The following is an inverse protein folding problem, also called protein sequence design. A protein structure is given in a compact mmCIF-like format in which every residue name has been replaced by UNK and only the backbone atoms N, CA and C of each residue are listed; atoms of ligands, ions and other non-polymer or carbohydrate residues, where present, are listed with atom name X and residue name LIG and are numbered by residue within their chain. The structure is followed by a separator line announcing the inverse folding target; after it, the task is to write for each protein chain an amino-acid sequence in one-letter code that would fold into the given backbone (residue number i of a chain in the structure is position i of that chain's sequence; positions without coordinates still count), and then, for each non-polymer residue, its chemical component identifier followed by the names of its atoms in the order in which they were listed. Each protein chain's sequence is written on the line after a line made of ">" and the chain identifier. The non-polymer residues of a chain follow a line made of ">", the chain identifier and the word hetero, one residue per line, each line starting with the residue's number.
data_IF_405476557171
#
_entry.id   IF_405476557171
#
_cell.length_a   1.000
_cell.length_b   1.000
_cell.length_c   1.000
_cell.angle_alpha   90.00
_cell.angle_beta   90.00
_cell.angle_gamma   90.00
#
_symmetry.space_group_name_H-M   'P 1'
#
loop_
_entity.id
_entity.type
_entity.pdbx_description
1 polymer ?
#
# COMPACT_ATOMS: atom_id res chain seq x y z
N UNK A 1 -17.01 48.96 31.98
CA UNK A 1 -18.38 48.55 31.31
C UNK A 1 -18.84 47.08 31.46
N UNK A 2 -19.73 46.21 32.18
CA UNK A 2 -19.51 44.96 32.34
C UNK A 2 -21.05 44.89 32.44
N UNK A 3 -21.57 43.73 31.53
CA UNK A 3 -22.66 42.65 32.00
C UNK A 3 -22.29 41.48 31.48
N UNK A 4 -22.63 40.68 32.74
CA UNK A 4 -22.90 39.07 32.56
C UNK A 4 -24.37 39.12 32.75
N UNK A 5 -24.77 38.38 32.19
CA UNK A 5 -26.25 37.81 32.32
C UNK A 5 -25.91 36.01 32.03
N UNK A 6 -26.44 35.26 33.22
CA UNK A 6 -26.18 34.05 33.49
C UNK A 6 -27.45 32.95 32.88
N UNK A 7 -27.56 32.25 32.22
CA UNK A 7 -28.30 30.41 32.58
C UNK A 7 -29.64 30.60 32.13
N UNK A 8 -30.20 29.67 31.33
CA UNK A 8 -30.92 28.25 31.97
C UNK A 8 -30.66 27.09 31.43
N UNK A 9 -30.44 26.09 31.85
CA UNK A 9 -30.46 24.45 31.34
C UNK A 9 -32.39 24.30 31.54
N UNK A 10 -31.97 23.19 30.23
CA UNK A 10 -33.15 22.13 30.53
C UNK A 10 -32.49 20.33 29.86
N UNK A 11 -32.20 19.65 31.07
CA UNK A 11 -31.87 18.47 30.35
C UNK A 11 -33.17 17.14 29.94
N UNK A 12 -32.59 16.47 28.43
CA UNK A 12 -33.66 15.59 28.74
C UNK A 12 -33.17 14.43 28.94
N UNK A 13 -33.73 14.02 29.71
CA UNK A 13 -33.63 12.29 29.93
C UNK A 13 -34.60 11.33 29.22
N UNK A 14 -33.99 10.19 29.04
CA UNK A 14 -34.29 9.24 28.24
C UNK A 14 -34.10 7.66 28.94
N UNK A 15 -34.98 6.95 29.54
CA UNK A 15 -35.31 6.01 30.75
C UNK A 15 -34.79 4.70 29.70
N UNK A 16 -33.95 4.25 30.10
CA UNK A 16 -33.92 2.76 29.62
C UNK A 16 -35.20 1.82 30.33
N UNK A 17 -36.08 0.86 29.10
CA UNK A 17 -36.65 -0.30 29.59
C UNK A 17 -35.81 -1.57 29.28
N UNK A 18 -35.78 -2.11 29.92
CA UNK A 18 -35.76 -3.74 29.87
C UNK A 18 -36.83 -4.41 29.89
N UNK A 19 -37.01 -5.54 28.89
CA UNK A 19 -37.82 -6.77 28.70
C UNK A 19 -37.09 -8.24 28.62
N UNK A 20 -37.46 -8.76 29.43
CA UNK A 20 -36.69 -10.05 29.21
C UNK A 20 -38.51 -10.90 28.96
N UNK A 21 -38.15 -12.19 28.59
CA UNK A 21 -39.22 -13.50 27.98
C UNK A 21 -39.83 -13.53 26.90
N UNK A 22 -40.14 -14.80 26.07
CA UNK A 22 -39.83 -16.23 26.63
C UNK A 22 -39.84 -17.02 25.10
N UNK A 23 -39.58 -17.98 25.25
CA UNK A 23 -39.45 -18.93 23.95
C UNK A 23 -40.59 -19.59 23.80
N UNK A 24 -40.78 -19.51 22.90
CA UNK A 24 -42.52 -20.98 22.62
C UNK A 24 -42.76 -21.58 20.87
N UNK A 25 -42.52 -22.77 20.54
CA UNK A 25 -42.54 -22.86 19.51
C UNK A 25 -44.12 -23.48 19.59
N UNK A 26 -45.09 -23.57 18.54
CA UNK A 26 -45.64 -24.12 17.53
C UNK A 26 -46.39 -23.82 16.26
N UNK A 27 -46.58 -24.40 15.21
CA UNK A 27 -47.19 -24.48 14.13
C UNK A 27 -48.53 -26.06 14.12
N UNK A 28 -49.40 -25.96 13.65
CA UNK A 28 -49.77 -25.63 12.02
C UNK A 28 -51.14 -25.45 11.73
N UNK A 29 -51.59 -25.07 10.48
CA UNK A 29 -52.75 -25.55 9.47
C UNK A 29 -53.69 -24.23 8.92
N UNK A 30 -54.20 -24.81 7.97
CA UNK A 30 -55.14 -24.47 7.07
C UNK A 30 -55.14 -22.84 6.52
N UNK A 31 -55.82 -22.80 5.89
CA UNK A 31 -55.94 -23.11 3.81
C UNK A 31 -56.38 -21.66 3.16
N UNK A 32 -56.24 -21.65 2.06
CA UNK A 32 -56.28 -21.78 0.62
C UNK A 32 -55.95 -20.93 -0.46
N UNK A 33 -55.94 -21.73 -1.40
CA UNK A 33 -55.49 -21.47 -2.73
C UNK A 33 -55.99 -20.76 -3.37
N UNK A 34 -54.37 -19.99 -4.20
CA UNK A 34 -55.44 -19.56 -5.84
C UNK A 34 -54.28 -19.74 -7.01
N UNK A 35 -54.91 -20.93 -7.76
CA UNK A 35 -53.33 -21.35 -8.60
C UNK A 35 -54.01 -20.73 -9.90
N UNK A 36 -53.48 -20.06 -10.46
CA UNK A 36 -53.40 -19.68 -11.66
C UNK A 36 -52.73 -20.07 -13.25
N UNK A 37 -53.60 -21.32 -13.46
CA UNK A 37 -53.10 -21.93 -14.86
C UNK A 37 -52.90 -21.37 -16.18
N UNK A 38 -51.64 -20.91 -17.08
CA UNK A 38 -52.47 -21.24 -18.18
C UNK A 38 -51.31 -22.61 -18.56
N UNK A 39 -51.62 -23.74 -19.49
CA UNK A 39 -51.49 -24.30 -20.24
C UNK A 39 -51.24 -24.27 -21.91
N UNK A 40 -50.48 -24.21 -22.63
CA UNK A 40 -50.91 -24.58 -24.10
C UNK A 40 -49.79 -25.38 -24.34
N UNK A 41 -49.87 -26.38 -25.00
CA UNK A 41 -49.05 -27.84 -25.38
C UNK A 41 -48.01 -27.90 -26.57
N UNK A 42 -47.43 -29.00 -26.38
CA UNK A 42 -46.70 -29.51 -27.15
C UNK A 42 -46.15 -29.33 -28.51
N UNK A 43 -44.64 -29.99 -28.66
CA UNK A 43 -44.19 -31.15 -29.55
C UNK A 43 -43.10 -31.39 -29.45
N UNK A 44 -42.21 -32.60 -29.65
CA UNK A 44 -41.21 -33.59 -29.23
C UNK A 44 -41.16 -33.75 -30.61
N UNK A 45 -39.82 -32.88 -30.97
CA UNK A 45 -38.86 -33.86 -31.78
C UNK A 45 -37.46 -34.60 -31.63
N UNK A 46 -37.25 -35.47 -31.12
CA UNK A 46 -36.19 -36.10 -31.08
C UNK A 46 -34.97 -35.93 -32.47
N UNK A 47 -34.05 -35.45 -31.85
CA UNK A 47 -32.95 -35.79 -33.14
C UNK A 47 -31.88 -35.37 -32.62
N UNK A 48 -31.00 -36.43 -32.08
CA UNK A 48 -29.99 -37.13 -31.79
C UNK A 48 -28.47 -36.37 -31.48
N UNK A 49 -27.99 -36.15 -30.59
CA UNK A 49 -26.43 -35.86 -30.19
C UNK A 49 -25.73 -34.78 -30.77
N UNK A 50 -25.27 -33.62 -29.75
CA UNK A 50 -23.93 -33.45 -29.35
C UNK A 50 -23.81 -33.59 -27.80
N UNK A 51 -23.32 -34.28 -27.08
CA UNK A 51 -22.86 -33.82 -25.66
C UNK A 51 -21.30 -33.38 -25.98
N UNK A 52 -21.68 -31.83 -26.44
CA UNK A 52 -20.40 -30.76 -25.81
C UNK A 52 -20.71 -30.18 -24.86
N UNK A 53 -19.94 -30.77 -23.78
CA UNK A 53 -19.65 -30.32 -22.50
C UNK A 53 -19.63 -29.12 -22.45
N UNK A 54 -20.19 -28.18 -22.52
CA UNK A 54 -19.18 -26.73 -22.79
C UNK A 54 -18.91 -26.62 -20.50
N UNK A 55 -17.73 -27.43 -20.52
CA UNK A 55 -17.22 -26.75 -19.23
C UNK A 55 -16.95 -25.12 -19.60
N UNK A 56 -17.81 -23.94 -19.34
CA UNK A 56 -17.21 -23.01 -19.32
C UNK A 56 -15.81 -22.96 -18.16
N UNK A 57 -14.51 -23.09 -18.97
CA UNK A 57 -13.50 -22.96 -17.95
C UNK A 57 -13.26 -21.92 -17.36
N UNK A 58 -13.46 -21.76 -16.11
CA UNK A 58 -12.80 -20.55 -15.41
C UNK A 58 -11.83 -19.74 -15.77
N UNK A 59 -11.68 -18.78 -16.42
CA UNK A 59 -10.75 -18.18 -17.07
C UNK A 59 -10.10 -17.47 -16.35
N UNK A 60 -8.69 -17.41 -15.43
CA UNK A 60 -7.97 -17.11 -14.53
C UNK A 60 -7.38 -16.52 -15.47
N UNK A 61 -6.89 -14.95 -14.76
CA UNK A 61 -5.69 -14.01 -15.44
C UNK A 61 -5.21 -13.89 -14.21
N UNK A 62 -3.53 -14.66 -14.23
CA UNK A 62 -2.62 -13.78 -13.11
C UNK A 62 -2.48 -12.80 -14.13
N UNK A 63 -1.94 -11.69 -12.92
CA UNK A 63 -1.66 -9.96 -13.18
C UNK A 63 -0.15 -10.14 -11.86
N UNK A 64 0.81 -9.85 -12.87
CA UNK A 64 1.47 -9.92 -14.29
C UNK A 64 1.11 -11.51 -14.26
N UNK A 65 1.50 -11.30 -15.99
CA UNK A 65 0.83 -12.80 -16.38
C UNK A 65 2.12 -13.81 -16.31
N UNK A 66 3.23 -13.72 -16.44
CA UNK A 66 5.00 -13.70 -16.35
C UNK A 66 4.80 -14.88 -15.16
N UNK A 67 6.29 -15.76 -15.33
CA UNK A 67 6.65 -17.08 -14.35
C UNK A 67 7.91 -16.30 -13.87
N UNK A 68 7.74 -17.24 -12.42
CA UNK A 68 8.99 -16.94 -11.69
C UNK A 68 10.23 -16.12 -11.81
N UNK A 69 10.75 -16.78 -12.99
CA UNK A 69 11.93 -16.76 -13.77
C UNK A 69 12.76 -15.04 -13.92
N UNK A 70 10.87 -14.77 -15.11
CA UNK A 70 10.68 -13.96 -16.02
C UNK A 70 10.89 -12.79 -15.05
N UNK A 71 9.74 -12.84 -13.93
CA UNK A 71 9.81 -11.71 -13.10
C UNK A 71 10.93 -11.49 -12.11
N UNK A 72 11.92 -12.39 -11.80
CA UNK A 72 13.44 -12.26 -11.27
C UNK A 72 14.42 -11.61 -12.07
N UNK A 73 14.45 -11.92 -13.32
CA UNK A 73 14.90 -11.15 -14.18
C UNK A 73 15.11 -9.72 -14.71
N UNK A 74 13.74 -9.54 -14.91
CA UNK A 74 12.76 -8.43 -15.16
C UNK A 74 13.39 -7.60 -13.81
N UNK A 75 13.10 -7.90 -12.87
CA UNK A 75 13.53 -6.99 -10.76
C UNK A 75 14.84 -6.70 -10.94
N UNK A 76 15.60 -7.62 -11.39
CA UNK A 76 17.01 -7.75 -11.42
C UNK A 76 17.75 -6.74 -12.48
N UNK A 77 17.10 -6.69 -13.78
CA UNK A 77 17.28 -5.31 -14.92
C UNK A 77 16.67 -4.01 -14.54
N UNK A 78 15.96 -4.06 -13.53
CA UNK A 78 14.96 -2.63 -13.37
C UNK A 78 16.27 -2.07 -11.89
N UNK A 79 16.25 -3.03 -11.25
CA UNK A 79 17.35 -2.75 -9.77
C UNK A 79 18.76 -1.81 -10.23
N UNK A 80 19.33 -2.95 -11.59
CA UNK A 80 20.34 -2.48 -12.22
C UNK A 80 20.50 -0.88 -13.15
N UNK A 81 19.21 -0.75 -13.68
CA UNK A 81 19.08 0.46 -14.13
C UNK A 81 18.67 1.95 -13.15
N UNK A 82 18.41 1.58 -12.09
CA UNK A 82 17.84 2.57 -11.13
C UNK A 82 18.35 2.56 -9.68
N UNK A 83 19.88 1.37 -9.90
CA UNK A 83 20.72 1.66 -8.42
C UNK A 83 21.98 2.34 -9.05
N UNK A 84 22.67 2.68 -8.34
CA UNK A 84 24.03 2.83 -8.19
C UNK A 84 25.43 1.99 -7.89
N UNK A 85 26.37 2.25 -8.64
CA UNK A 85 27.21 1.19 -7.98
C UNK A 85 28.14 1.48 -6.90
N UNK A 86 28.39 2.84 -7.07
CA UNK A 86 28.72 3.61 -5.68
C UNK A 86 28.26 4.86 -5.43
N UNK A 87 28.15 4.33 -4.08
CA UNK A 87 27.66 5.76 -3.39
C UNK A 87 28.69 5.89 -1.93
N UNK A 88 29.20 6.84 -1.10
CA UNK A 88 30.15 7.16 0.17
C UNK A 88 28.63 7.20 1.21
N UNK A 89 28.73 6.07 2.29
CA UNK A 89 28.07 6.07 3.46
C UNK A 89 28.68 7.24 4.30
N UNK A 90 28.33 8.08 4.99
CA UNK A 90 28.61 9.23 5.81
C UNK A 90 28.05 9.59 7.35
N UNK A 91 27.07 8.41 7.57
CA UNK A 91 26.10 8.49 8.84
C UNK A 91 26.50 7.73 9.79
N UNK A 92 26.13 8.08 10.87
CA UNK A 92 26.32 7.10 12.25
C UNK A 92 25.26 6.79 12.81
N UNK A 93 26.07 5.87 13.74
CA UNK A 93 24.78 4.71 14.19
C UNK A 93 23.58 4.19 13.78
N UNK A 94 22.55 3.76 14.15
CA UNK A 94 21.71 2.68 13.48
C UNK A 94 20.04 4.10 13.36
N UNK A 95 19.52 3.70 12.06
CA UNK A 95 18.63 4.37 11.79
C UNK A 95 17.69 3.37 11.32
N UNK A 96 16.41 3.39 12.13
CA UNK A 96 15.35 2.68 11.62
C UNK A 96 14.42 3.37 10.16
N UNK A 97 13.61 2.51 9.27
CA UNK A 97 13.07 2.53 8.19
C UNK A 97 11.60 2.19 8.35
N UNK A 98 10.86 2.78 8.99
CA UNK A 98 9.41 2.03 9.61
C UNK A 98 8.54 2.26 8.22
N UNK A 99 8.30 1.17 7.60
CA UNK A 99 7.11 0.87 6.35
C UNK A 99 5.56 0.43 6.75
N UNK A 100 5.30 1.19 5.30
CA UNK A 100 3.68 1.20 5.72
C UNK A 100 3.01 0.90 4.21
N UNK A 101 2.59 1.94 3.69
CA UNK A 101 2.20 1.97 2.19
C UNK A 101 3.41 2.35 0.66
N UNK A 102 4.61 1.99 1.11
CA UNK A 102 5.62 2.35 0.90
C UNK A 102 6.56 0.60 0.65
N UNK A 103 6.24 -0.48 0.54
CA UNK A 103 6.63 -1.72 0.16
C UNK A 103 6.97 -1.78 -1.31
N UNK A 104 8.57 -1.18 -0.89
CA UNK A 104 9.40 -1.00 -2.11
C UNK A 104 10.79 -0.53 -2.15
N UNK A 105 11.93 -0.99 -2.81
CA UNK A 105 13.03 -0.09 -2.28
C UNK A 105 13.33 0.70 -3.82
N UNK A 106 13.13 0.44 -5.26
CA UNK A 106 13.51 1.46 -5.82
C UNK A 106 12.50 3.01 -5.36
N UNK A 107 13.63 3.96 -5.62
CA UNK A 107 12.71 5.42 -5.56
C UNK A 107 12.10 5.56 -4.11
N UNK A 108 12.60 4.96 -2.92
CA UNK A 108 11.73 5.18 -1.58
C UNK A 108 13.20 6.26 -1.01
N UNK A 109 12.54 7.26 -0.58
CA UNK A 109 13.02 8.28 -0.18
C UNK A 109 13.49 8.58 1.20
N UNK A 110 12.66 7.79 2.01
CA UNK A 110 13.25 7.37 3.47
C UNK A 110 13.97 5.89 3.52
N UNK A 111 13.91 5.23 3.20
CA UNK A 111 14.96 4.64 2.99
C UNK A 111 16.42 4.81 2.35
N UNK A 112 16.39 6.00 1.61
CA UNK A 112 17.67 6.99 0.73
C UNK A 112 18.16 7.40 2.16
N UNK A 113 17.24 8.38 2.54
CA UNK A 113 17.85 9.27 4.28
C UNK A 113 18.21 8.44 5.27
N UNK A 114 17.42 7.57 5.62
CA UNK A 114 18.01 6.41 6.56
C UNK A 114 19.52 5.89 6.46
N UNK A 115 19.64 5.50 5.04
CA UNK A 115 20.92 5.06 4.79
C UNK A 115 21.88 5.96 4.37
N UNK A 116 22.07 7.19 3.97
CA UNK A 116 22.85 8.02 4.30
C UNK A 116 23.39 8.78 5.66
N UNK A 117 22.21 8.15 6.57
CA UNK A 117 22.57 9.34 7.77
C UNK A 117 22.79 8.50 8.83
N UNK A 118 22.91 6.89 8.25
CA UNK A 118 23.51 6.23 9.55
C UNK A 118 24.18 5.24 9.07
N UNK A 119 25.19 4.46 9.96
CA UNK A 119 25.98 3.31 9.98
C UNK A 119 25.53 1.53 9.44
N UNK A 120 23.99 1.73 10.39
CA UNK A 120 23.54 0.33 9.99
C UNK A 120 21.57 1.33 9.86
N UNK A 121 20.60 0.33 9.04
CA UNK A 121 19.91 0.45 8.40
C UNK A 121 18.79 -0.51 9.04
N UNK A 122 17.99 -0.74 10.38
CA UNK A 122 17.06 -1.10 10.64
C UNK A 122 15.69 -1.05 9.54
N UNK A 123 15.30 -2.11 8.86
CA UNK A 123 13.94 -1.51 7.95
C UNK A 123 12.85 -2.83 9.35
N UNK A 124 11.88 -2.21 9.28
CA UNK A 124 10.39 -2.72 10.33
C UNK A 124 9.34 -2.40 9.49
N UNK A 125 8.32 -3.49 9.50
CA UNK A 125 6.79 -3.64 9.33
C UNK A 125 6.01 -4.00 11.00
N UNK A 126 5.18 -3.34 10.81
CA UNK A 126 3.99 -3.39 11.75
C UNK A 126 3.01 -3.86 11.43
N UNK A 127 2.31 -5.21 11.82
CA UNK A 127 1.25 -6.17 11.27
C UNK A 127 0.40 -5.16 12.70
N UNK A 128 -0.51 -3.99 12.28
CA UNK A 128 -0.81 -3.01 13.26
C UNK A 128 -2.75 -3.77 13.45
N UNK A 129 -2.66 -4.18 14.73
CA UNK A 129 -3.88 -5.21 14.72
C UNK A 129 -5.15 -4.17 13.58
N UNK A 130 -5.40 -2.71 13.96
CA UNK A 130 -6.38 -1.96 13.82
C UNK A 130 -6.69 -1.94 12.01
N UNK A 131 -6.27 -2.30 11.25
CA UNK A 131 -6.08 -2.75 10.19
C UNK A 131 -7.25 -3.89 9.91
N UNK A 132 -7.00 -4.96 11.02
CA UNK A 132 -7.89 -6.08 10.62
C UNK A 132 -8.96 -5.99 11.67
N UNK A 133 -9.95 -4.63 12.50
CA UNK A 133 -10.62 -4.34 12.97
C UNK A 133 -12.06 -3.77 11.76
N UNK A 134 -12.85 -3.05 11.98
CA UNK A 134 -13.86 -3.62 11.28
C UNK A 134 -13.88 -1.75 10.72
N UNK A 135 -15.00 -1.20 9.26
CA UNK A 135 -14.83 -0.34 9.23
C UNK A 135 -15.78 0.76 10.16
N UNK A 136 -15.53 2.28 9.69
CA UNK A 136 -15.90 2.89 11.21
C UNK A 136 -17.55 3.10 11.03
N UNK A 137 -17.90 3.36 10.05
CA UNK A 137 -19.79 3.27 10.51
C UNK A 137 -20.64 2.11 10.00
N UNK A 138 -19.97 1.00 9.45
CA UNK A 138 -20.76 0.13 8.71
C UNK A 138 -20.26 -1.25 9.65
N UNK A 139 -19.42 -1.67 9.91
CA UNK A 139 -18.90 -2.85 10.53
C UNK A 139 -18.04 -3.73 9.90
N UNK A 140 -18.32 -3.45 8.64
CA UNK A 140 -17.50 -4.40 7.49
C UNK A 140 -16.21 -4.65 8.14
N UNK A 141 -15.65 -5.43 7.60
CA UNK A 141 -13.99 -6.13 7.73
C UNK A 141 -13.22 -4.72 6.88
N UNK A 142 -11.85 -4.01 7.92
CA UNK A 142 -11.42 -3.05 7.05
C UNK A 142 -10.56 -3.60 6.58
N UNK A 143 -10.20 -4.86 6.67
CA UNK A 143 -9.16 -5.31 5.30
C UNK A 143 -10.11 -6.94 5.13
N UNK A 144 -10.50 -7.06 3.93
CA UNK A 144 -10.87 -8.18 3.56
C UNK A 144 -9.76 -9.12 3.40
N UNK A 145 -9.68 -10.49 2.83
CA UNK A 145 -8.56 -11.62 2.96
C UNK A 145 -8.27 -11.93 1.86
N UNK A 146 -8.66 -10.90 0.33
CA UNK A 146 -8.02 -10.85 -0.93
C UNK A 146 -6.85 -9.78 -0.67
N UNK A 147 -7.27 -8.82 0.10
CA UNK A 147 -6.47 -7.39 0.30
C UNK A 147 -5.27 -7.76 1.35
N UNK A 148 -5.72 -8.55 1.77
CA UNK A 148 -4.59 -9.20 3.23
C UNK A 148 -3.80 -10.00 2.82
N UNK A 149 -4.57 -11.20 1.17
CA UNK A 149 -3.18 -12.24 1.20
C UNK A 149 -2.26 -11.61 0.05
N UNK A 150 -2.89 -10.21 -0.26
CA UNK A 150 -2.05 -9.38 -1.38
C UNK A 150 -1.07 -8.75 -0.66
N UNK A 151 -1.03 -8.32 0.40
CA UNK A 151 -0.27 -7.56 1.45
C UNK A 151 1.06 -8.32 1.86
N UNK A 152 0.59 -9.78 1.70
CA UNK A 152 1.34 -10.76 2.68
C UNK A 152 2.51 -11.03 1.55
N UNK A 153 1.65 -10.95 0.42
CA UNK A 153 2.77 -11.05 -1.02
C UNK A 153 3.62 -10.16 -1.02
N UNK A 154 3.22 -9.10 -0.83
CA UNK A 154 4.24 -7.47 -0.78
C UNK A 154 5.53 -7.70 0.55
N UNK A 155 4.89 -7.77 1.48
CA UNK A 155 6.02 -8.25 2.30
C UNK A 155 7.16 -9.44 2.67
N UNK A 156 6.08 -10.35 1.68
CA UNK A 156 7.31 -11.76 1.45
C UNK A 156 8.44 -10.88 0.21
N UNK A 157 7.83 -10.54 -0.53
CA UNK A 157 8.75 -9.92 -1.40
C UNK A 157 9.37 -8.57 -1.59
N UNK A 158 9.35 -7.88 0.00
CA UNK A 158 10.13 -6.77 0.42
C UNK A 158 11.40 -7.32 1.40
N UNK A 159 11.01 -8.23 1.99
CA UNK A 159 12.17 -9.20 2.81
C UNK A 159 12.67 -10.15 1.86
N UNK A 160 12.61 -10.22 0.44
CA UNK A 160 13.28 -10.89 0.18
C UNK A 160 14.60 -9.87 -0.75
N UNK A 161 13.89 -9.28 -1.56
CA UNK A 161 14.36 -8.13 -2.20
C UNK A 161 15.49 -7.23 -0.98
N UNK A 162 15.09 -7.06 0.22
CA UNK A 162 15.55 -6.41 0.88
C UNK A 162 16.77 -7.50 1.58
N UNK A 163 16.76 -8.85 1.60
CA UNK A 163 18.06 -9.54 1.72
C UNK A 163 19.17 -9.56 0.61
N UNK A 164 18.57 -9.87 -0.88
CA UNK A 164 18.92 -9.26 -1.25
C UNK A 164 19.82 -8.37 -1.79
N UNK A 165 19.93 -7.21 -1.31
CA UNK A 165 20.40 -6.13 -0.89
C UNK A 165 21.19 -5.68 0.60
N UNK A 166 21.54 -7.06 1.31
CA UNK A 166 22.24 -7.02 2.59
C UNK A 166 21.60 -6.22 3.64
N UNK A 167 20.46 -6.52 3.70
CA UNK A 167 19.57 -5.90 4.76
C UNK A 167 18.74 -7.12 4.77
N UNK A 168 17.42 -6.88 5.54
CA UNK A 168 16.47 -7.79 5.84
C UNK A 168 15.14 -6.88 6.25
N UNK A 169 14.08 -8.04 6.52
CA UNK A 169 12.97 -7.03 7.25
C UNK A 169 12.67 -7.52 8.72
N UNK A 170 12.29 -6.77 9.49
CA UNK A 170 11.85 -6.93 10.83
C UNK A 170 10.42 -6.60 11.18
N UNK A 171 9.70 -7.69 11.00
CA UNK A 171 8.41 -8.04 11.34
C UNK A 171 7.77 -8.36 12.80
N UNK A 172 6.85 -6.88 13.25
CA UNK A 172 6.48 -7.38 14.29
C UNK A 172 4.91 -7.12 14.46
N UNK A 173 4.04 -7.71 15.44
CA UNK A 173 2.88 -8.03 15.34
C UNK A 173 2.33 -6.70 16.41
N UNK A 174 1.26 -5.49 16.00
CA UNK A 174 1.04 -4.89 17.21
C UNK A 174 1.03 -3.05 16.41
N UNK A 175 1.29 -2.35 17.62
CA UNK A 175 0.68 -1.11 17.13
C UNK A 175 2.42 0.15 17.10
N UNK A 176 2.63 0.37 15.94
CA UNK A 176 3.44 1.09 15.63
C UNK A 176 3.95 1.88 16.75
N UNK A 177 3.11 2.62 17.69
CA UNK A 177 3.43 3.35 18.22
C UNK A 177 3.93 2.98 20.33
N UNK A 178 4.15 1.71 20.13
CA UNK A 178 4.15 0.55 20.94
C UNK A 178 5.54 0.17 20.58
N UNK A 179 5.69 -0.53 19.61
CA UNK A 179 6.54 -1.35 18.96
C UNK A 179 7.76 -0.27 18.29
N UNK A 180 7.77 0.70 17.85
CA UNK A 180 8.78 1.41 17.39
C UNK A 180 9.92 1.79 18.06
N UNK A 181 8.95 2.71 19.78
CA UNK A 181 9.71 2.77 21.09
C UNK A 181 10.76 1.84 21.25
N UNK A 182 9.83 0.70 21.34
CA UNK A 182 10.87 -0.61 22.10
C UNK A 182 12.05 -1.01 20.87
N UNK A 183 11.74 -1.30 19.56
CA UNK A 183 13.19 -1.06 18.85
C UNK A 183 14.03 -0.31 19.31
N UNK A 184 13.58 1.26 18.69
CA UNK A 184 14.51 2.55 18.85
C UNK A 184 15.28 2.66 20.24
N UNK A 185 14.83 1.77 21.25
CA UNK A 185 15.59 1.80 22.61
C UNK A 185 16.46 0.74 22.58
N UNK A 186 16.07 -0.47 22.22
CA UNK A 186 16.78 -2.19 22.05
C UNK A 186 18.24 -1.86 20.72
N UNK A 187 17.65 -0.97 19.42
CA UNK A 187 18.74 -0.88 18.69
C UNK A 187 19.55 0.40 18.93
N UNK A 188 19.22 1.40 20.06
CA UNK A 188 20.30 2.52 20.28
C UNK A 188 19.85 3.57 19.18
N UNK A 189 18.80 3.11 18.10
CA UNK A 189 18.70 4.14 16.96
C UNK A 189 18.77 5.53 17.06
N UNK A 190 18.98 6.68 16.10
CA UNK A 190 18.70 7.68 16.31
C UNK A 190 17.45 8.70 16.13
N UNK A 191 17.38 7.93 14.97
CA UNK A 191 16.02 8.47 14.00
C UNK A 191 15.54 7.08 13.35
N UNK A 192 13.53 7.27 13.40
CA UNK A 192 12.77 6.20 12.54
C UNK A 192 12.70 7.42 11.24
N UNK A 193 12.76 6.63 9.93
CA UNK A 193 12.41 7.34 9.11
C UNK A 193 11.20 6.80 8.65
N UNK A 194 9.82 7.29 7.94
CA UNK A 194 9.32 7.04 7.34
C UNK A 194 8.33 7.78 6.64
N UNK A 195 7.83 7.44 5.51
CA UNK A 195 7.04 7.79 4.76
C UNK A 195 5.57 8.63 5.24
N UNK A 196 5.43 9.88 5.02
CA UNK A 196 4.17 10.96 5.40
C UNK A 196 2.94 10.20 4.81
N UNK A 197 1.87 9.86 6.10
CA UNK A 197 0.18 10.23 4.98
C UNK A 197 -0.32 11.42 5.78
N UNK A 198 -1.51 11.36 5.02
CA UNK A 198 -2.54 12.33 4.64
C UNK A 198 -3.89 11.98 5.87
N UNK A 199 -4.17 10.70 5.89
CA UNK A 199 -5.05 10.59 6.68
C UNK A 199 -5.16 10.41 8.16
N UNK A 200 -6.57 10.83 8.56
CA UNK A 200 -6.45 10.74 10.18
C UNK A 200 -6.41 9.42 10.81
N UNK A 201 -6.60 8.28 10.07
CA UNK A 201 -6.21 6.85 11.14
C UNK A 201 -4.67 6.85 11.32
N UNK A 202 -3.65 7.45 9.97
CA UNK A 202 -2.82 7.57 9.88
C UNK A 202 -1.95 8.70 10.77
N UNK A 203 -2.42 9.56 10.75
CA UNK A 203 -1.80 10.71 11.40
C UNK A 203 -2.07 10.66 12.64
N UNK A 204 -2.84 10.09 13.23
CA UNK A 204 -3.14 9.61 15.00
C UNK A 204 -1.59 8.17 15.28
N UNK A 205 -1.99 7.51 14.10
CA UNK A 205 -0.71 6.72 14.61
C UNK A 205 0.60 7.71 14.58
N UNK A 206 1.07 8.62 14.10
CA UNK A 206 2.31 9.26 13.86
C UNK A 206 2.49 10.26 14.64
N UNK A 207 1.44 10.71 15.55
CA UNK A 207 1.64 11.60 16.58
C UNK A 207 1.94 10.20 17.61
N UNK A 208 1.24 9.40 17.63
CA UNK A 208 1.54 8.16 18.57
C UNK A 208 2.79 7.48 18.52
N UNK A 209 3.57 7.83 17.71
CA UNK A 209 4.96 6.95 17.42
C UNK A 209 5.84 7.98 18.13
N UNK A 210 5.25 9.41 17.41
CA UNK A 210 6.21 10.34 17.78
C UNK A 210 6.29 10.76 19.45
N UNK A 211 4.92 10.64 19.98
CA UNK A 211 4.94 10.55 21.54
C UNK A 211 5.72 10.12 22.42
N UNK A 212 5.72 8.41 21.57
CA UNK A 212 6.19 7.22 22.09
C UNK A 212 7.88 7.24 22.17
N UNK A 213 8.26 7.86 21.27
CA UNK A 213 10.01 7.61 21.16
C UNK A 213 10.53 8.64 21.96
N UNK A 214 9.55 9.82 21.96
CA UNK A 214 10.38 11.27 23.18
C UNK A 214 10.27 10.50 24.27
N UNK A 215 9.71 9.66 25.07
CA UNK A 215 9.70 8.53 26.22
C UNK A 215 10.91 7.89 25.87
N UNK A 216 11.74 7.67 25.09
CA UNK A 216 12.85 7.24 24.84
C UNK A 216 14.26 7.48 25.48
N UNK A 217 15.06 6.88 26.17
CA UNK A 217 16.02 7.80 26.71
C UNK A 217 17.26 6.97 25.72
N UNK A 218 18.09 7.40 25.05
CA UNK A 218 19.35 6.65 24.44
C UNK A 218 20.49 6.55 25.27
N UNK A 219 21.06 5.60 25.71
CA UNK A 219 22.61 5.63 26.45
C UNK A 219 23.40 5.66 25.35
N UNK A 220 23.39 7.30 25.44
CA UNK A 220 24.69 7.58 24.51
C UNK A 220 26.24 7.41 25.33
N UNK A 221 27.46 6.69 25.25
CA UNK A 221 28.45 6.41 25.74
C UNK A 221 29.48 7.62 25.00
N UNK A 222 29.11 8.70 24.77
CA UNK A 222 29.40 9.80 25.10
C UNK A 222 29.83 10.71 26.73
N UNK A 223 31.03 10.89 26.78
CA UNK A 223 31.54 11.27 28.24
C UNK A 223 31.56 13.01 28.07
N UNK A 224 30.48 13.58 27.75
CA UNK A 224 30.43 15.01 28.03
C UNK A 224 28.50 15.36 28.35
N UNK A 225 28.46 16.25 29.27
CA UNK A 225 27.27 17.03 29.62
C UNK A 225 26.03 17.39 29.02
N UNK A 226 26.07 16.67 27.58
CA UNK A 226 24.82 16.62 26.52
C UNK A 226 23.49 15.92 27.01
N UNK A 227 21.99 15.88 27.59
CA UNK A 227 20.95 15.17 28.07
C UNK A 227 21.16 13.90 27.15
N UNK A 228 20.36 13.03 27.58
CA UNK A 228 20.63 12.19 26.47
C UNK A 228 19.18 12.15 25.75
N UNK A 229 19.31 12.50 24.17
CA UNK A 229 19.28 12.77 22.88
C UNK A 229 18.24 11.36 22.55
N UNK A 230 16.66 11.45 22.90
CA UNK A 230 15.07 10.54 22.20
C UNK A 230 15.54 10.34 21.00
N UNK A 231 15.12 9.22 20.25
CA UNK A 231 15.15 9.00 19.30
C UNK A 231 14.15 9.84 18.24
N UNK A 232 14.69 10.81 17.28
CA UNK A 232 13.31 11.30 15.96
C UNK A 232 12.69 10.53 14.97
N UNK A 233 11.06 10.67 15.24
CA UNK A 233 10.54 10.68 13.80
C UNK A 233 10.62 11.59 12.64
N UNK A 234 11.61 11.08 11.82
CA UNK A 234 11.62 11.95 10.34
C UNK A 234 10.54 11.83 9.44
N UNK A 235 9.44 12.13 8.88
CA UNK A 235 8.60 11.67 8.20
C UNK A 235 8.80 12.75 7.05
N UNK A 236 8.84 11.76 5.77
CA UNK A 236 9.26 12.20 4.29
C UNK A 236 7.96 11.99 3.14
N UNK A 237 7.87 13.02 2.08
CA UNK A 237 7.04 13.00 1.35
C UNK A 237 7.53 12.12 0.11
N UNK A 238 6.44 10.94 -0.21
CA UNK A 238 6.89 9.95 -0.94
C UNK A 238 6.06 9.46 -2.13
N UNK A 239 4.48 9.76 -1.55
CA UNK A 239 3.73 9.16 -2.17
C UNK A 239 3.28 9.51 -4.09
N UNK A 240 3.54 10.72 -3.97
CA UNK A 240 2.91 11.44 -5.13
C UNK A 240 3.97 11.57 -6.26
N UNK A 241 3.50 12.04 -7.51
CA UNK A 241 3.92 12.37 -8.52
C UNK A 241 4.78 13.41 -9.28
N UNK A 242 4.22 14.82 -8.52
CA UNK A 242 4.59 15.97 -7.94
C UNK A 242 4.60 16.14 -6.67
N UNK A 243 6.02 16.58 -6.04
CA UNK A 243 6.42 16.75 -4.46
C UNK A 243 5.60 17.93 -4.45
N UNK A 244 5.13 17.29 -3.08
CA UNK A 244 4.16 18.90 -2.39
C UNK A 244 5.30 20.45 -2.04
N UNK A 245 6.05 20.16 -2.00
CA UNK A 245 6.83 21.60 -2.08
C UNK A 245 7.09 22.22 -3.47
N UNK A 246 7.19 21.18 -3.98
CA UNK A 246 7.29 21.53 -5.87
C UNK A 246 6.11 22.04 -6.19
N UNK A 247 4.35 22.26 -5.62
CA UNK A 247 3.10 23.08 -6.40
C UNK A 247 3.21 24.70 -6.40
N UNK A 248 2.57 24.67 -7.25
CA UNK A 248 3.05 26.19 -7.39
C UNK A 248 1.67 27.01 -6.19
N UNK A 249 1.41 26.46 -5.59
CA UNK A 249 0.48 26.31 -4.51
C UNK A 249 0.33 25.93 -3.40
N UNK A 250 0.37 26.49 -2.20
CA UNK A 250 -0.19 25.49 -0.53
C UNK A 250 -0.56 24.76 -1.01
N UNK A 251 -0.93 23.74 -0.17
CA UNK A 251 -2.01 22.54 -0.40
C UNK A 251 -3.32 22.91 0.00
N UNK A 252 -3.33 23.70 1.08
CA UNK A 252 -4.94 24.65 1.31
C UNK A 252 -5.18 25.45 0.64
N UNK A 253 -5.00 25.86 -0.65
CA UNK A 253 -5.05 26.62 -1.28
C UNK A 253 -4.96 25.37 -2.49
N UNK A 254 -5.54 24.49 -2.85
CA UNK A 254 -5.72 23.57 -3.80
C UNK A 254 -6.97 23.58 -4.53
N UNK A 255 -6.78 23.73 -6.21
CA UNK A 255 -7.80 24.25 -6.68
C UNK A 255 -8.90 23.18 -6.90
N UNK A 256 -10.47 23.71 -6.49
CA UNK A 256 -11.36 23.15 -6.50
C UNK A 256 -11.43 22.02 -7.95
N UNK A 257 -11.21 22.43 -8.94
CA UNK A 257 -11.48 21.84 -10.29
C UNK A 257 -9.89 21.13 -10.74
N UNK A 258 -10.52 20.57 -10.74
CA UNK A 258 -9.01 19.05 -11.27
C UNK A 258 -8.52 19.48 -12.59
N UNK A 259 -9.24 19.96 -13.68
CA UNK A 259 -8.29 21.06 -14.97
C UNK A 259 -7.43 22.11 -14.78
N UNK A 260 -7.76 23.04 -13.64
CA UNK A 260 -7.43 24.12 -13.43
C UNK A 260 -5.89 23.55 -12.15
N UNK A 261 -5.89 22.65 -11.31
CA UNK A 261 -4.98 22.04 -10.75
C UNK A 261 -3.55 21.15 -11.93
N UNK A 262 -4.18 20.93 -12.96
CA UNK A 262 -3.65 20.12 -13.72
C UNK A 262 -2.68 20.83 -14.69
N UNK A 263 -3.64 22.21 -15.19
CA UNK A 263 -2.98 22.95 -16.08
C UNK A 263 -1.81 23.98 -15.63
N UNK A 264 -1.89 23.97 -14.15
CA UNK A 264 -1.32 24.83 -13.15
C UNK A 264 0.43 23.89 -12.87
N UNK A 265 0.28 22.72 -12.71
CA UNK A 265 1.41 21.80 -12.68
C UNK A 265 2.30 21.71 -14.12
N UNK A 266 1.35 21.17 -14.00
CA UNK A 266 1.76 21.01 -16.13
C UNK A 266 2.91 22.30 -16.34
N UNK A 267 2.48 23.30 -16.27
CA UNK A 267 3.30 24.42 -17.08
C UNK A 267 4.10 25.03 -15.55
N UNK A 268 3.65 24.89 -14.37
CA UNK A 268 4.82 25.51 -13.29
C UNK A 268 5.63 24.62 -12.33
N UNK A 269 5.25 23.08 -12.88
CA UNK A 269 6.23 22.26 -11.70
C UNK A 269 7.00 21.39 -12.55
N UNK A 270 8.37 21.15 -12.25
CA UNK A 270 8.94 19.74 -12.45
C UNK A 270 8.99 18.66 -11.98
N UNK A 271 8.12 17.14 -12.50
CA UNK A 271 8.39 15.52 -11.76
C UNK A 271 10.19 15.61 -11.50
N UNK A 272 10.12 15.33 -10.15
CA UNK A 272 11.60 14.76 -9.75
C UNK A 272 11.77 13.39 -10.35
N UNK A 273 13.67 13.23 -10.44
CA UNK A 273 13.63 11.95 -10.71
C UNK A 273 13.80 10.84 -10.09
N UNK A 274 13.81 9.82 -9.59
CA UNK A 274 13.50 8.41 -9.37
C UNK A 274 14.87 8.95 -7.89
N UNK A 275 14.69 8.75 -7.01
CA UNK A 275 15.90 8.55 -5.88
C UNK A 275 16.74 7.28 -6.55
N UNK A 276 17.60 7.14 -6.70
CA UNK A 276 19.06 5.79 -6.63
C UNK A 276 19.63 5.79 -5.40
N UNK A 277 19.50 4.36 -5.16
CA UNK A 277 20.10 3.93 -3.68
C UNK A 277 21.34 3.08 -4.35
N UNK A 278 22.09 2.51 -3.48
CA UNK A 278 23.51 1.96 -3.74
C UNK A 278 22.97 0.44 -4.36
N UNK A 279 23.72 -0.21 -4.61
CA UNK A 279 23.23 -1.91 -5.39
C UNK A 279 23.48 -2.89 -4.12
N UNK A 280 24.06 -2.16 -2.78
CA UNK A 280 24.59 -2.71 -1.73
C UNK A 280 23.79 -1.82 -0.41
N UNK A 281 22.94 -2.29 0.32
CA UNK A 281 22.29 -1.44 1.43
C UNK A 281 23.16 -1.76 3.07
N UNK A 282 23.55 -2.70 3.26
CA UNK A 282 23.50 -3.43 4.12
C UNK A 282 25.15 -2.13 5.07
N UNK A 283 25.68 -2.56 6.14
CA UNK A 283 25.09 -3.77 7.15
C UNK A 283 23.97 -3.74 7.92
N UNK A 284 23.36 -4.35 8.38
CA UNK A 284 22.57 -4.80 9.68
C UNK A 284 22.90 -4.43 10.66
N UNK A 285 21.65 -3.79 11.95
CA UNK A 285 22.49 -3.10 12.85
C UNK A 285 22.96 -4.69 13.49
N UNK A 286 24.05 -4.68 14.47
CA UNK A 286 24.43 -5.27 15.61
C UNK A 286 23.96 -5.48 16.69
N UNK A 287 22.67 -5.21 17.02
CA UNK A 287 21.79 -5.07 18.16
C UNK A 287 21.24 -7.30 18.30
N UNK A 288 21.41 -7.34 19.69
CA UNK A 288 20.48 -7.99 19.69
C UNK A 288 18.91 -8.23 19.65
N UNK A 289 18.52 -9.07 18.20
CA UNK A 289 16.97 -8.87 17.98
C UNK A 289 16.03 -10.07 18.90
N UNK A 290 17.06 -10.62 19.93
CA UNK A 290 16.08 -11.75 20.18
C UNK A 290 15.18 -10.48 21.85
N UNK A 291 16.02 -10.08 22.22
CA UNK A 291 15.14 -8.99 23.39
C UNK A 291 13.91 -8.79 22.53
N UNK A 292 13.42 -8.63 21.52
CA UNK A 292 12.61 -7.75 20.76
C UNK A 292 11.26 -9.01 20.01
N UNK A 293 11.77 -10.47 20.43
CA UNK A 293 11.38 -11.47 19.18
C UNK A 293 11.76 -11.54 18.41
N UNK A 294 12.91 -11.36 17.94
CA UNK A 294 14.01 -11.60 16.49
C UNK A 294 13.12 -11.04 15.29
N UNK A 295 13.47 -11.58 14.18
CA UNK A 295 12.99 -10.91 12.84
C UNK A 295 11.58 -11.16 12.54
N UNK A 296 11.11 -11.68 13.13
CA UNK A 296 9.43 -12.78 12.99
C UNK A 296 8.88 -12.43 11.71
N UNK A 297 8.07 -12.99 11.70
CA UNK A 297 7.55 -14.05 10.52
C UNK A 297 6.49 -13.08 9.55
N UNK A 298 6.35 -13.63 8.49
CA UNK A 298 5.56 -12.70 7.36
C UNK A 298 3.93 -13.50 8.26
N UNK A 299 3.01 -12.49 8.47
CA UNK A 299 1.94 -13.28 8.99
C UNK A 299 1.55 -14.41 8.20
N UNK A 300 0.26 -15.35 8.41
CA UNK A 300 -0.45 -16.15 7.23
C UNK A 300 -1.98 -15.53 7.17
N UNK A 301 -3.04 -15.49 6.60
CA UNK A 301 -4.40 -14.98 6.34
C UNK A 301 -4.89 -15.41 8.31
N UNK A 302 -4.75 -16.73 8.45
CA UNK A 302 -5.58 -17.07 9.59
C UNK A 302 -4.93 -15.89 10.91
N UNK A 303 -3.59 -16.15 10.54
CA UNK A 303 -3.30 -15.15 11.99
C UNK A 303 -3.62 -14.18 11.62
N UNK A 304 -4.06 -13.40 11.39
CA UNK A 304 -5.31 -11.75 10.73
C UNK A 304 -6.60 -12.26 11.06
N UNK A 305 -7.10 -13.45 11.75
CA UNK A 305 -8.21 -13.34 11.77
C UNK A 305 -9.05 -13.41 10.85
N UNK A 306 -8.20 -13.81 9.74
CA UNK A 306 -9.20 -14.06 8.25
C UNK A 306 -9.21 -14.80 7.60
N UNK A 307 -10.18 -15.75 7.01
CA UNK A 307 -10.35 -17.21 6.31
C UNK A 307 -9.70 -16.32 5.26
N UNK A 308 -8.83 -17.68 4.49
CA UNK A 308 -8.38 -17.47 3.01
C UNK A 308 -9.47 -17.66 1.83
N UNK A 309 -9.29 -16.68 0.80
CA UNK A 309 -10.01 -16.42 0.02
C UNK A 309 -9.17 -16.69 -1.14
N UNK A 310 -9.62 -17.59 -2.37
CA UNK A 310 -8.96 -18.00 -3.42
C UNK A 310 -9.81 -17.47 -4.78
N UNK A 311 -8.90 -16.36 -5.76
CA UNK A 311 -9.50 -15.78 -6.77
C UNK A 311 -9.79 -16.72 -7.92
N UNK A 312 -10.84 -17.41 -7.94
CA UNK A 312 -11.58 -18.56 -8.91
C UNK A 312 -11.80 -17.98 -10.04
N UNK A 313 -12.01 -17.31 -10.15
CA UNK A 313 -12.48 -16.19 -11.35
C UNK A 313 -11.91 -14.45 -11.63
N UNK A 314 -11.66 -14.21 -13.12
CA UNK A 314 -11.25 -12.82 -13.35
C UNK A 314 -9.42 -12.95 -12.70
N UNK A 315 -8.84 -11.76 -12.91
CA UNK A 315 -7.88 -11.46 -12.79
C UNK A 315 -7.18 -12.02 -10.87
N UNK A 316 -6.12 -12.60 -10.85
CA UNK A 316 -5.41 -12.55 -9.93
C UNK A 316 -4.12 -12.11 -9.83
N UNK A 317 -3.84 -11.16 -8.79
CA UNK A 317 -2.70 -9.80 -8.71
C UNK A 317 -2.02 -10.86 -7.69
N UNK A 318 -0.78 -10.66 -8.07
CA UNK A 318 0.11 -11.17 -7.40
C UNK A 318 0.99 -9.77 -6.56
N UNK A 319 1.16 -10.11 -4.86
CA UNK A 319 1.73 -8.56 -4.65
C UNK A 319 3.27 -8.66 -4.82
N UNK A 320 4.04 -6.83 -4.61
CA UNK A 320 5.14 -7.05 -4.37
C UNK A 320 5.69 -6.41 -5.11
N UNK A 321 6.82 -5.86 -5.03
CA UNK A 321 7.80 -5.00 -6.18
C UNK A 321 7.95 -5.62 -7.04
N UNK A 322 8.83 -6.39 -7.12
CA UNK A 322 8.92 -7.56 -8.47
C UNK A 322 7.69 -8.21 -9.44
N UNK A 323 6.34 -8.15 -8.92
CA UNK A 323 5.56 -8.25 -9.96
C UNK A 323 5.14 -6.80 -10.11
N UNK A 324 5.14 -5.82 -9.57
CA UNK A 324 4.94 -4.36 -10.29
C UNK A 324 5.73 -4.28 -11.21
N UNK A 325 7.17 -4.17 -10.95
CA UNK A 325 7.97 -4.14 -11.90
C UNK A 325 8.11 -5.05 -13.38
N UNK A 326 7.51 -6.33 -12.80
CA UNK A 326 7.23 -7.13 -14.31
C UNK A 326 5.82 -6.79 -15.10
N UNK A 327 5.03 -6.51 -14.33
CA UNK A 327 3.47 -5.87 -14.47
C UNK A 327 3.75 -4.69 -15.77
N UNK A 328 4.76 -3.47 -15.23
CA UNK A 328 5.37 -2.39 -15.81
C UNK A 328 6.01 -2.85 -17.19
N UNK A 329 7.17 -4.24 -16.96
CA UNK A 329 7.54 -4.48 -18.34
C UNK A 329 6.60 -5.11 -18.74
N UNK A 330 5.58 -5.93 -18.50
CA UNK A 330 4.52 -6.52 -19.32
C UNK A 330 3.63 -5.61 -20.25
N UNK A 331 3.04 -5.13 -19.76
CA UNK A 331 2.34 -3.54 -20.23
C UNK A 331 2.37 -2.76 -21.16
N UNK A 332 3.78 -2.00 -20.81
CA UNK A 332 4.62 -1.02 -21.75
C UNK A 332 5.66 -2.02 -22.41
N UNK A 333 6.09 -2.67 -22.10
CA UNK A 333 7.04 -3.24 -23.26
C UNK A 333 7.34 -5.06 -23.80
N UNK A 334 6.64 -5.48 -22.82
CA UNK A 334 6.17 -7.02 -24.01
C UNK A 334 5.17 -6.86 -24.75
N UNK A 335 3.95 -6.41 -24.55
CA UNK A 335 2.63 -6.04 -24.60
C UNK A 335 2.87 -5.18 -25.98
N UNK A 336 3.12 -3.89 -25.75
CA UNK A 336 3.33 -2.61 -26.19
C UNK A 336 2.06 -1.82 -26.44
N UNK A 337 1.16 -1.94 -24.72
CA UNK A 337 -0.06 -1.68 -24.95
C UNK A 337 0.06 0.14 -24.79
N UNK A 338 0.72 0.36 -23.84
CA UNK A 338 0.49 2.34 -23.85
C UNK A 338 0.17 2.64 -24.93
N UNK A 339 1.07 2.73 -26.19
CA UNK A 339 0.65 3.34 -27.18
C UNK A 339 -0.99 3.50 -27.31
N UNK A 340 -1.89 2.49 -26.77
CA UNK A 340 -3.50 2.71 -27.11
C UNK A 340 -4.22 2.26 -25.63
N UNK A 341 -3.83 3.13 -24.67
CA UNK A 341 -4.40 3.27 -23.68
C UNK A 341 -5.54 4.06 -23.54
N UNK A 342 -4.95 4.86 -23.96
CA UNK A 342 -6.51 6.15 -23.89
C UNK A 342 -7.73 5.79 -24.23
N UNK A 343 -7.36 4.65 -25.81
CA UNK A 343 -8.77 3.89 -26.27
C UNK A 343 -9.55 2.70 -25.68
N UNK A 344 -8.09 2.22 -24.75
CA UNK A 344 -8.62 0.65 -24.39
C UNK A 344 -9.11 0.60 -22.70
N UNK A 345 -8.74 2.30 -22.00
CA UNK A 345 -8.94 2.39 -20.73
C UNK A 345 -10.56 2.01 -20.05
N UNK A 346 -11.38 1.93 -21.21
CA UNK A 346 -12.71 2.08 -20.57
C UNK A 346 -13.08 0.53 -20.60
N UNK A 347 -12.46 -0.45 -21.58
CA UNK A 347 -12.75 -1.48 -21.02
C UNK A 347 -13.12 -2.15 -19.69
N UNK A 348 -13.55 -3.43 -20.36
CA UNK A 348 -14.06 -4.15 -18.34
C UNK A 348 -13.51 -5.57 -18.32
N UNK A 349 -12.90 -6.00 -19.52
CA UNK A 349 -12.74 -7.57 -19.11
C UNK A 349 -11.41 -8.21 -19.58
N UNK A 350 -10.62 -8.62 -19.30
CA UNK A 350 -9.20 -9.06 -19.43
C UNK A 350 -8.37 -7.83 -18.53
N UNK A 351 -6.82 -8.05 -18.21
CA UNK A 351 -6.28 -7.27 -17.52
C UNK A 351 -5.29 -6.43 -18.80
N UNK A 352 -5.60 -6.68 -20.21
CA UNK A 352 -5.07 -5.81 -21.26
C UNK A 352 -5.41 -4.05 -21.43
N UNK A 353 -6.77 -3.81 -21.41
CA UNK A 353 -7.65 -3.15 -21.81
C UNK A 353 -6.88 -1.70 -20.49
N UNK A 354 -5.99 -2.25 -19.95
CA UNK A 354 -5.50 -0.87 -18.75
C UNK A 354 -4.45 -1.36 -18.12
N UNK A 355 -3.63 -0.03 -17.95
CA UNK A 355 -1.93 -0.41 -17.02
C UNK A 355 -2.42 -2.14 -15.75
N UNK A 356 -3.42 -1.69 -14.87
CA UNK A 356 -3.63 -2.76 -13.89
C UNK A 356 -2.78 -2.20 -12.50
N UNK A 357 -1.87 -0.63 -12.37
CA UNK A 357 -0.75 -0.65 -11.32
C UNK A 357 -1.78 -0.87 -10.24
N UNK A 358 -2.75 -0.48 -9.85
CA UNK A 358 -3.47 0.83 -8.88
C UNK A 358 -2.92 -0.77 -7.48
N UNK A 359 -3.24 -1.85 -7.37
CA UNK A 359 -3.00 -2.35 -6.08
C UNK A 359 -0.90 -1.86 -5.52
N UNK A 360 -0.27 -2.26 -6.67
CA UNK A 360 1.10 -1.50 -6.18
C UNK A 360 1.57 -0.20 -6.37
N UNK A 361 0.76 0.57 -6.74
CA UNK A 361 0.75 2.11 -6.43
C UNK A 361 0.09 1.95 -5.24
N UNK A 362 -0.98 1.56 -4.26
CA UNK A 362 -1.84 1.68 -3.53
C UNK A 362 -1.04 1.21 -2.15
N UNK A 363 -0.18 -0.38 -2.47
CA UNK A 363 0.97 -0.51 -1.30
C UNK A 363 2.08 -0.07 -1.57
N UNK A 364 2.25 1.09 -2.62
CA UNK A 364 3.94 1.76 -2.56
C UNK A 364 4.58 0.58 -3.06
N UNK A 365 4.28 -0.59 -3.57
CA UNK A 365 5.33 -1.61 -4.39
C UNK A 365 5.93 -1.10 -5.48
N UNK A 366 5.49 -0.27 -6.24
CA UNK A 366 6.12 0.06 -7.25
C UNK A 366 5.45 2.16 -7.26
N UNK A 367 6.88 3.51 -7.27
CA UNK A 367 6.55 4.97 -7.41
C UNK A 367 6.05 5.41 -8.32
N UNK A 368 5.25 6.25 -8.15
CA UNK A 368 4.75 7.20 -9.15
C UNK A 368 5.67 7.88 -10.09
N UNK A 369 6.85 8.20 -9.90
CA UNK A 369 8.05 8.67 -10.51
C UNK A 369 8.78 7.76 -11.28
N UNK A 370 8.84 6.49 -10.95
CA UNK A 370 9.88 5.40 -11.91
C UNK A 370 8.73 5.27 -13.04
N UNK A 371 7.37 5.07 -12.71
CA UNK A 371 6.32 4.84 -13.80
C UNK A 371 6.10 6.00 -14.82
N UNK A 372 6.59 7.48 -14.46
CA UNK A 372 6.73 8.03 -15.45
C UNK A 372 8.22 8.27 -15.96
N UNK A 373 9.57 7.82 -15.32
CA UNK A 373 10.52 7.66 -16.06
C UNK A 373 10.50 6.73 -17.35
N UNK A 374 9.91 5.47 -16.83
CA UNK A 374 9.57 4.15 -18.00
C UNK A 374 8.46 4.75 -18.80
N UNK A 375 7.67 5.86 -18.60
CA UNK A 375 6.55 6.44 -19.62
C UNK A 375 7.74 6.90 -20.58
N UNK A 376 8.55 7.76 -19.51
CA UNK A 376 9.37 8.64 -20.80
C UNK A 376 10.44 8.31 -21.85
N UNK A 377 11.12 6.86 -21.06
CA UNK A 377 11.52 5.93 -22.02
C UNK A 377 10.83 4.99 -22.82
N UNK A 378 9.94 5.13 -23.16
CA UNK A 378 8.16 4.52 -23.80
C UNK A 378 8.22 5.31 -24.59
N UNK A 379 8.08 6.99 -24.63
CA UNK A 379 8.09 8.02 -25.63
C UNK A 379 9.26 7.99 -26.78
N UNK A 380 10.59 7.90 -26.01
CA UNK A 380 11.59 8.23 -26.64
C UNK A 380 11.75 6.77 -27.61
N UNK A 381 12.36 5.55 -26.64
CA UNK A 381 12.61 4.31 -27.73
C UNK A 381 11.00 3.48 -28.55
N UNK A 382 9.91 4.47 -28.28
CA UNK A 382 8.93 3.58 -29.49
C UNK A 382 8.10 5.08 -30.03
N UNK A 383 7.27 5.55 -29.02
CA UNK A 383 6.06 6.48 -29.56
C UNK A 383 5.65 7.54 -28.73
N UNK A 384 5.84 8.24 -29.21
CA UNK A 384 4.88 10.19 -27.99
C UNK A 384 3.29 9.45 -28.84
N UNK A 385 2.46 9.84 -28.44
CA UNK A 385 0.93 10.18 -28.37
C UNK A 385 0.01 10.37 -27.54
N UNK A 386 -0.63 10.63 -28.18
CA UNK A 386 -2.22 11.06 -26.80
C UNK A 386 -2.85 9.92 -25.90
N UNK A 387 -2.39 8.44 -25.95
CA UNK A 387 -2.08 7.54 -25.05
C UNK A 387 -1.02 7.71 -24.11
N UNK A 388 0.42 7.88 -24.18
CA UNK A 388 0.69 7.92 -23.75
C UNK A 388 1.02 9.23 -22.67
N UNK A 389 0.34 10.81 -23.10
CA UNK A 389 0.28 11.53 -22.71
C UNK A 389 -1.30 11.24 -21.52
N UNK A 390 -2.10 10.83 -22.14
CA UNK A 390 -3.26 10.43 -21.60
C UNK A 390 -3.43 9.49 -20.50
N UNK A 391 -1.99 8.90 -20.48
CA UNK A 391 -1.75 8.04 -19.43
C UNK A 391 -0.99 9.13 -17.83
N UNK A 392 0.20 9.56 -18.03
CA UNK A 392 0.26 10.43 -17.83
C UNK A 392 -0.44 11.55 -16.62
N UNK A 393 -1.52 12.12 -17.87
CA UNK A 393 -2.94 12.93 -17.15
C UNK A 393 -3.29 12.25 -16.33
N UNK A 394 -4.08 10.44 -16.28
CA UNK A 394 -4.87 10.45 -15.07
C UNK A 394 -4.25 9.87 -13.82
N UNK A 395 -2.93 9.82 -14.25
CA UNK A 395 -1.64 9.94 -12.82
C UNK A 395 -1.84 10.54 -12.08
N UNK A 396 -1.85 11.98 -12.66
CA UNK A 396 -1.94 13.25 -11.73
C UNK A 396 -2.93 13.23 -10.90
N UNK A 397 -4.56 12.21 -11.00
CA UNK A 397 -5.39 12.34 -10.30
C UNK A 397 -5.13 11.42 -9.06
N UNK A 398 -3.91 10.53 -9.43
CA UNK A 398 -3.93 9.20 -8.25
C UNK A 398 -2.81 9.58 -6.81
N UNK A 399 -2.42 10.84 -7.44
CA UNK A 399 -1.25 11.32 -6.54
C UNK A 399 -2.16 12.78 -5.94
N UNK A 400 -2.95 13.35 -5.11
CA UNK A 400 -3.79 14.00 -5.16
C UNK A 400 -4.41 14.19 -3.99
N UNK A 401 -4.22 12.63 -3.33
CA UNK A 401 -4.61 12.29 -2.10
C UNK A 401 -3.77 11.49 -0.75
#
# INVERSE_FOLDING_TARGET
>A
MTVKLFSSSSSFHFKFLTFFSSKSTLNPLFSTNILLSNNIQIMSSTSKSDQNSRLSSSKSYLVPSLNSDEIDRITDETFRRYTLSSMKRKGVGVAIVWFRNDLRILDNEALYRAWMSSEAVLPVYCVDPRLFETTHYFGFPKTGALRAQYLIECLDDLKKNLMKHGLNLLIQHGKPEDILPSIAKASGAHTVYAHTETCSEELRVERGVRAGLQKVRRQTQEPSGKNPLSPKLELVWGSTMYHTDDLPFHPTELPDVYTQFRKSVESKCTIRSCFKLPTSLGPLPRCDLDEIGGWGCVPLVDDLGLHHEKVNMGMCFRGGESAALSRVNEYFWRKDLLRVYKETRNGMLGPDYSTKFSPWLASGCISPRLVYEEVKRYEKERQANDSTYWYNFNFHKLGIV
#
